data_IF_067943406614
#
_entry.id   IF_067943406614
#
_cell.length_a   1.000
_cell.length_b   1.000
_cell.length_c   1.000
_cell.angle_alpha   90.00
_cell.angle_beta   90.00
_cell.angle_gamma   90.00
#
_symmetry.space_group_name_H-M   'P 1'
#
loop_
_entity.id
_entity.type
_entity.pdbx_description
1 polymer ?
#
# COMPACT_ATOMS: atom_id res chain seq x y z
N UNK A 1 -8.49 5.86 -5.67
CA UNK A 1 -7.55 4.84 -5.55
C UNK A 1 -6.84 5.41 -3.85
N UNK A 2 -6.68 6.84 -4.30
CA UNK A 2 -6.57 7.50 -2.74
C UNK A 2 -7.44 7.45 -1.50
N UNK A 3 -8.86 7.30 -2.25
CA UNK A 3 -9.34 7.33 -0.54
C UNK A 3 -9.38 5.97 0.12
N UNK A 4 -8.69 5.28 -0.82
CA UNK A 4 -8.87 3.95 0.13
C UNK A 4 -7.22 3.75 0.83
N UNK A 5 -6.63 4.36 0.26
CA UNK A 5 -5.44 4.50 0.94
C UNK A 5 -5.24 5.51 2.21
N UNK A 6 -6.01 6.57 2.23
CA UNK A 6 -6.57 7.39 3.39
C UNK A 6 -7.16 6.62 4.46
N UNK A 7 -8.04 6.03 4.03
CA UNK A 7 -8.61 5.17 4.95
C UNK A 7 -7.74 4.22 5.30
N UNK A 8 -7.00 3.46 5.05
CA UNK A 8 -5.90 2.86 5.37
C UNK A 8 -5.13 3.19 6.12
N UNK A 9 -4.64 4.58 6.42
CA UNK A 9 -3.69 5.24 7.07
C UNK A 9 -4.28 5.70 8.34
N UNK A 10 -5.74 6.47 7.98
CA UNK A 10 -6.70 6.49 9.10
C UNK A 10 -6.74 5.33 10.17
N UNK A 11 -7.09 4.24 9.48
CA UNK A 11 -6.95 2.68 10.62
C UNK A 11 -5.79 2.10 10.84
N UNK A 12 -4.83 1.84 10.41
CA UNK A 12 -3.98 2.13 10.93
C UNK A 12 -2.80 2.76 12.10
N UNK A 13 -2.54 3.79 11.28
CA UNK A 13 -1.98 5.12 12.56
C UNK A 13 -3.00 6.17 12.81
N UNK A 14 -4.65 5.90 12.95
CA UNK A 14 -4.87 7.03 13.23
C UNK A 14 -4.56 8.49 12.71
N UNK A 15 -3.70 8.71 11.92
CA UNK A 15 -3.70 9.83 10.63
C UNK A 15 -3.87 10.17 9.36
N UNK A 16 -3.89 11.30 9.15
CA UNK A 16 -3.89 11.07 7.47
C UNK A 16 -2.40 10.73 7.22
N UNK A 17 -2.46 10.45 5.76
CA UNK A 17 -0.88 10.14 5.00
C UNK A 17 -0.46 11.43 4.48
N UNK A 18 0.88 11.76 5.36
CA UNK A 18 1.42 13.12 4.58
C UNK A 18 1.37 13.04 2.92
N UNK A 19 1.79 14.20 2.36
CA UNK A 19 1.84 14.41 0.69
C UNK A 19 2.79 12.84 0.03
N UNK A 20 4.00 12.79 0.82
CA UNK A 20 5.17 12.17 0.02
C UNK A 20 4.44 10.75 0.25
N UNK A 21 3.58 10.24 1.62
CA UNK A 21 3.51 8.90 1.84
C UNK A 21 2.40 8.50 1.38
N UNK A 22 1.34 9.33 0.55
CA UNK A 22 0.45 9.28 -0.44
C UNK A 22 1.07 9.03 -1.65
N UNK A 23 1.92 10.08 -2.03
CA UNK A 23 2.71 9.74 -3.85
C UNK A 23 3.21 8.29 -3.71
N UNK A 24 4.07 7.86 -2.39
CA UNK A 24 4.42 6.88 -2.54
C UNK A 24 3.67 5.74 -2.70
N UNK A 25 2.59 5.32 -1.70
CA UNK A 25 1.55 4.59 -1.49
C UNK A 25 0.86 4.25 -3.15
N UNK A 26 0.14 5.61 -3.35
CA UNK A 26 -0.33 5.67 -5.16
C UNK A 26 0.72 5.22 -5.86
N UNK A 27 1.96 5.71 -5.96
CA UNK A 27 2.54 5.06 -6.90
C UNK A 27 2.93 3.36 -6.83
N UNK A 28 3.24 2.75 -5.55
CA UNK A 28 3.30 1.65 -5.25
C UNK A 28 2.29 0.54 -6.24
N UNK A 29 0.67 1.25 -5.71
CA UNK A 29 -0.28 0.40 -6.03
C UNK A 29 -0.41 0.20 -7.35
N UNK A 30 -0.14 1.31 -8.00
CA UNK A 30 0.10 1.44 -9.80
C UNK A 30 1.49 0.71 -10.51
N UNK A 31 1.92 0.03 -9.54
CA UNK A 31 3.16 -0.51 -9.94
C UNK A 31 2.95 -2.04 -11.00
N UNK A 32 3.19 -2.43 -12.01
CA UNK A 32 2.67 -3.36 -12.37
C UNK A 32 3.33 -4.62 -11.83
N UNK A 33 2.68 -5.48 -11.01
CA UNK A 33 3.23 -6.79 -10.50
C UNK A 33 3.60 -7.65 -12.09
N UNK A 34 5.05 -8.66 -11.77
CA UNK A 34 4.85 -9.38 -12.75
C UNK A 34 5.38 -10.83 -12.04
N UNK A 35 4.96 -11.76 -12.60
CA UNK A 35 5.07 -12.77 -12.09
C UNK A 35 6.13 -13.48 -11.96
N UNK A 36 6.48 -14.65 -11.42
CA UNK A 36 8.24 -15.56 -11.85
C UNK A 36 8.54 -15.68 -13.34
N UNK A 37 8.26 -15.70 -14.41
CA UNK A 37 8.23 -15.47 -15.75
C UNK A 37 8.76 -13.86 -16.15
N UNK A 38 8.55 -13.25 -15.41
CA UNK A 38 8.60 -11.78 -15.38
C UNK A 38 7.54 -10.90 -16.33
N UNK A 39 6.24 -11.67 -16.30
CA UNK A 39 5.30 -11.08 -17.21
C UNK A 39 4.31 -10.30 -16.39
N UNK A 40 2.97 -9.55 -16.83
CA UNK A 40 2.27 -8.92 -15.91
C UNK A 40 1.40 -9.69 -16.05
N UNK A 41 0.96 -9.39 -14.33
CA UNK A 41 -0.31 -10.13 -14.20
C UNK A 41 -1.11 -9.44 -14.29
N UNK A 42 -2.73 -9.56 -14.10
CA UNK A 42 -3.53 -9.12 -14.19
C UNK A 42 -3.76 -7.70 -13.66
N UNK A 43 -4.36 -6.54 -14.49
CA UNK A 43 -3.96 -5.32 -13.56
C UNK A 43 -5.15 -5.34 -12.68
N UNK A 44 -5.99 -6.34 -12.19
CA UNK A 44 -6.62 -6.23 -11.55
C UNK A 44 -6.04 -7.26 -10.13
N UNK A 45 -5.52 -8.27 -9.78
CA UNK A 45 -4.94 -9.04 -9.22
C UNK A 45 -4.08 -8.12 -8.73
N UNK A 46 -3.00 -7.81 -9.81
CA UNK A 46 -1.85 -6.88 -9.33
C UNK A 46 -1.89 -5.77 -8.05
N UNK A 47 -3.19 -4.51 -8.19
CA UNK A 47 -3.56 -4.13 -7.15
C UNK A 47 -3.99 -4.45 -6.06
N UNK A 48 -4.79 -5.49 -6.46
CA UNK A 48 -5.09 -6.32 -4.81
C UNK A 48 -3.83 -6.78 -4.36
N UNK A 49 -2.58 -7.39 -5.04
CA UNK A 49 -1.90 -7.74 -4.36
C UNK A 49 -0.42 -7.08 -4.07
N UNK A 50 -0.19 -5.74 -4.03
CA UNK A 50 0.31 -4.39 -3.98
C UNK A 50 -0.67 -4.00 -2.78
N UNK A 51 -1.81 -3.87 -2.88
CA UNK A 51 -2.82 -3.57 -1.69
C UNK A 51 -2.50 -4.11 -0.32
N UNK A 52 -2.51 -5.34 -0.50
CA UNK A 52 -2.21 -6.22 1.00
C UNK A 52 -0.73 -6.37 1.27
N UNK A 53 0.00 -6.08 0.33
CA UNK A 53 1.74 -5.79 0.46
C UNK A 53 1.29 -4.49 1.36
N UNK A 54 1.15 -3.55 1.12
CA UNK A 54 1.04 -2.38 1.49
C UNK A 54 0.61 -2.45 3.06
N UNK A 55 -0.59 -3.26 3.05
CA UNK A 55 -1.33 -3.65 4.25
C UNK A 55 -0.21 -4.09 5.37
N UNK A 56 0.38 -4.71 4.87
CA UNK A 56 1.33 -5.96 5.24
C UNK A 56 2.33 -4.95 6.00
N UNK A 57 3.21 -4.08 4.93
CA UNK A 57 4.55 -3.62 5.48
C UNK A 57 3.91 -2.48 6.19
N UNK A 58 2.70 -2.08 6.39
CA UNK A 58 2.18 -0.71 7.24
C UNK A 58 1.83 -1.58 8.50
N UNK A 59 1.63 -2.65 8.68
CA UNK A 59 1.44 -3.43 9.91
C UNK A 59 2.73 -3.79 10.56
N UNK A 60 3.41 -4.01 9.68
CA UNK A 60 5.26 -4.53 10.27
C UNK A 60 6.04 -3.53 10.69
N UNK A 61 5.70 -2.21 9.99
CA UNK A 61 6.00 -0.95 10.13
C UNK A 61 6.80 -0.68 11.40
N UNK A 62 7.45 0.28 11.96
CA UNK A 62 8.12 0.89 13.24
C UNK A 62 7.23 1.30 13.81
N UNK A 63 6.54 2.55 12.88
CA UNK A 63 5.67 3.24 13.54
C UNK A 63 4.27 2.86 13.79
N UNK A 64 4.09 1.48 13.01
CA UNK A 64 3.04 0.94 13.89
C UNK A 64 3.29 0.31 15.27
N UNK A 65 4.74 -0.35 15.09
CA UNK A 65 5.02 -0.92 16.20
C UNK A 65 5.41 -0.15 17.32
N UNK A 66 5.79 0.92 17.12
CA UNK A 66 5.77 2.29 18.33
C UNK A 66 4.90 3.25 18.61
N UNK A 67 3.70 2.85 17.76
CA UNK A 67 1.72 3.36 17.84
C UNK A 67 1.69 2.48 19.28
N UNK A 68 2.55 2.82 20.53
CA UNK A 68 1.94 2.08 21.65
C UNK A 68 1.84 3.17 23.22
#
# INVERSE_FOLDING_TARGET
TEDRIREVYLTAFSREPTPEELSTAVAYITEAVTDADGKPIDPKQSALTNYQDLLWALMNSKEFLFCH
#
